data_IF_503869239033
#
_entry.id   IF_503869239033
#
_cell.length_a   1.000
_cell.length_b   1.000
_cell.length_c   1.000
_cell.angle_alpha   90.00
_cell.angle_beta   90.00
_cell.angle_gamma   90.00
#
_symmetry.space_group_name_H-M   'P 1'
#
loop_
_entity.id
_entity.type
_entity.pdbx_description
1 polymer ?
#
# COMPACT_ATOMS: atom_id res chain seq x y z
N UNK A 1 0.53 9.65 -3.19
CA UNK A 1 -0.34 9.25 -1.84
C UNK A 1 -0.94 7.61 -2.10
N UNK A 2 -1.13 6.71 -3.07
CA UNK A 2 -1.28 5.54 -2.85
C UNK A 2 -0.35 4.71 -2.48
N UNK A 3 1.41 4.77 -2.38
CA UNK A 3 2.20 4.06 -2.08
C UNK A 3 2.29 4.16 -0.10
N UNK A 4 1.78 5.28 -0.03
CA UNK A 4 1.69 5.82 1.75
C UNK A 4 0.19 4.74 2.03
N UNK A 5 -0.81 5.07 1.30
CA UNK A 5 -1.87 4.27 1.61
C UNK A 5 -1.31 2.88 1.85
N UNK A 6 -1.26 2.36 0.97
CA UNK A 6 -1.11 0.78 0.54
C UNK A 6 -0.23 0.25 1.89
N UNK A 7 1.45 0.83 2.33
CA UNK A 7 1.94 0.80 3.31
C UNK A 7 0.89 1.13 4.98
N UNK A 8 0.46 1.51 4.68
CA UNK A 8 -0.33 2.52 6.11
C UNK A 8 -0.99 1.28 6.57
N UNK A 9 -2.24 0.96 5.20
CA UNK A 9 -3.21 0.02 5.34
C UNK A 9 -2.38 -1.26 5.56
N UNK A 10 -1.19 -1.44 5.29
CA UNK A 10 -0.84 -2.91 5.79
C UNK A 10 -0.58 -2.92 7.10
N UNK A 11 0.53 -2.53 7.63
CA UNK A 11 0.72 -2.39 9.01
C UNK A 11 -0.81 -2.03 9.89
N UNK A 12 -1.41 -1.28 9.26
CA UNK A 12 -2.63 -1.57 10.50
C UNK A 12 -3.44 -3.13 10.32
N UNK A 13 -3.64 -3.37 9.47
CA UNK A 13 -3.91 -4.98 8.84
C UNK A 13 -3.22 -5.77 9.78
N UNK A 14 -1.91 -5.86 9.41
CA UNK A 14 -0.56 -6.67 10.41
C UNK A 14 -1.27 -6.37 12.14
N UNK A 15 -1.34 -5.33 12.01
CA UNK A 15 -1.64 -5.48 13.80
C UNK A 15 -2.66 -5.96 13.99
N UNK A 16 -3.58 -5.84 13.67
CA UNK A 16 -4.99 -6.56 13.80
C UNK A 16 -5.03 -8.17 13.84
N UNK A 17 -4.00 -8.62 12.61
CA UNK A 17 -4.05 -9.90 12.61
C UNK A 17 -2.90 -10.67 13.76
N UNK A 18 -1.94 -9.83 14.13
CA UNK A 18 -1.25 -10.17 15.23
C UNK A 18 -2.15 -10.50 16.28
N UNK A 19 -3.21 -9.52 17.13
CA UNK A 19 -4.33 -9.33 17.64
C UNK A 19 -5.49 -10.51 17.77
N UNK A 20 -5.67 -10.48 16.51
CA UNK A 20 -6.75 -11.16 16.19
C UNK A 20 -6.79 -12.97 16.34
N UNK A 21 -5.09 -13.66 16.26
CA UNK A 21 -4.52 -14.67 15.44
C UNK A 21 -3.87 -14.98 17.00
N UNK A 22 -3.87 -14.29 18.34
CA UNK A 22 -3.19 -13.96 18.89
C UNK A 22 -1.75 -14.49 18.42
N UNK A 23 -1.05 -13.98 17.66
CA UNK A 23 0.68 -14.26 17.16
C UNK A 23 1.45 -13.93 18.55
N UNK A 24 2.15 -14.61 18.18
CA UNK A 24 3.45 -14.44 18.99
C UNK A 24 5.00 -13.98 17.92
N UNK A 25 5.41 -12.78 17.95
CA UNK A 25 6.58 -12.37 17.14
C UNK A 25 7.78 -12.08 17.81
N UNK A 26 7.97 -12.78 18.88
CA UNK A 26 9.12 -12.08 19.86
C UNK A 26 10.58 -12.91 19.22
N UNK A 27 11.32 -12.13 19.09
CA UNK A 27 12.51 -12.58 18.19
C UNK A 27 14.04 -11.84 19.08
N UNK A 28 15.03 -12.41 19.55
CA UNK A 28 16.27 -11.96 20.43
C UNK A 28 16.13 -10.69 19.91
N UNK A 29 16.66 -9.71 20.71
CA UNK A 29 17.04 -8.24 20.09
C UNK A 29 18.57 -8.43 19.21
N UNK A 30 19.03 -9.44 20.01
CA UNK A 30 20.36 -9.28 18.93
C UNK A 30 20.24 -9.80 17.17
N UNK A 31 19.48 -10.60 17.27
CA UNK A 31 18.26 -10.55 15.60
C UNK A 31 18.12 -9.52 15.09
N UNK A 32 17.33 -8.55 15.88
CA UNK A 32 16.42 -7.52 15.47
C UNK A 32 17.55 -6.38 15.12
N UNK A 33 18.68 -6.46 15.97
CA UNK A 33 19.61 -5.57 15.68
C UNK A 33 20.97 -6.00 14.13
N UNK A 34 20.93 -6.98 13.68
CA UNK A 34 21.80 -7.54 12.66
C UNK A 34 20.32 -7.39 11.72
N UNK A 35 19.13 -7.98 11.64
CA UNK A 35 18.13 -7.34 10.69
C UNK A 35 18.40 -5.56 10.46
N UNK A 36 18.04 -4.84 11.56
CA UNK A 36 18.38 -3.57 11.14
C UNK A 36 19.99 -3.02 10.18
N UNK A 37 20.71 -3.97 10.93
CA UNK A 37 22.28 -3.65 10.02
C UNK A 37 21.82 -4.18 8.95
N UNK A 38 21.69 -5.15 8.17
CA UNK A 38 21.14 -5.50 6.93
C UNK A 38 20.08 -4.86 6.28
N UNK A 39 18.82 -4.48 6.56
CA UNK A 39 18.33 -3.06 6.27
C UNK A 39 18.72 -2.32 5.36
N UNK A 40 19.97 -1.45 5.87
CA UNK A 40 20.73 -0.63 5.07
C UNK A 40 21.00 -0.66 3.77
N UNK A 41 21.57 -1.89 3.47
CA UNK A 41 22.27 -3.18 2.36
C UNK A 41 21.71 -2.18 1.18
N UNK A 42 22.30 -1.81 0.22
CA UNK A 42 21.19 -1.45 -1.53
C UNK A 42 20.91 -2.93 -1.49
N UNK A 43 19.80 -2.60 -2.38
CA UNK A 43 18.50 -3.65 -2.90
C UNK A 43 18.35 -4.53 -1.61
N UNK A 44 18.04 -4.32 -0.01
CA UNK A 44 18.27 -5.42 0.85
C UNK A 44 16.79 -6.16 0.71
N UNK A 45 16.06 -5.47 0.41
CA UNK A 45 14.28 -5.83 -0.09
C UNK A 45 14.60 -7.33 -0.99
N UNK A 46 15.54 -7.28 -1.61
CA UNK A 46 15.52 -8.31 -2.96
C UNK A 46 16.62 -9.67 -2.79
N UNK A 47 18.07 -9.23 -1.68
CA UNK A 47 18.90 -9.65 -1.63
C UNK A 47 19.36 -10.12 -0.93
N UNK A 48 18.67 -9.33 0.40
CA UNK A 48 19.10 -9.99 1.77
C UNK A 48 18.08 -10.95 2.51
N UNK A 49 18.49 -11.53 3.58
CA UNK A 49 17.51 -12.28 4.39
C UNK A 49 17.50 -11.78 5.86
N UNK A 50 16.43 -11.38 6.43
CA UNK A 50 16.05 -11.55 7.78
C UNK A 50 16.07 -12.36 8.44
N UNK A 51 16.12 -12.34 9.80
CA UNK A 51 16.11 -13.50 10.89
C UNK A 51 14.39 -13.10 11.09
N UNK A 52 13.40 -14.02 11.31
CA UNK A 52 12.30 -13.93 11.31
C UNK A 52 11.72 -14.98 11.97
N UNK A 53 10.32 -15.02 13.10
CA UNK A 53 10.00 -16.26 13.92
C UNK A 53 9.27 -17.55 12.86
N UNK A 54 10.38 -18.79 13.21
CA UNK A 54 9.38 -20.23 12.64
C UNK A 54 8.16 -20.14 12.39
N UNK A 55 7.91 -20.01 13.57
CA UNK A 55 6.34 -20.56 13.80
C UNK A 55 5.87 -19.19 14.86
N UNK A 56 4.87 -18.64 13.74
CA UNK A 56 3.54 -17.09 13.99
C UNK A 56 2.73 -17.90 15.45
N UNK A 57 2.36 -18.80 15.23
CA UNK A 57 1.72 -19.44 16.64
C UNK A 57 1.90 -19.97 17.10
N UNK A 58 1.49 -20.35 18.59
CA UNK A 58 2.00 -21.62 19.39
C UNK A 58 2.17 -22.82 18.67
N UNK A 59 2.75 -23.53 19.09
CA UNK A 59 3.00 -24.77 18.17
C UNK A 59 1.79 -25.57 19.33
N UNK A 60 0.85 -26.06 18.42
CA UNK A 60 0.03 -27.34 19.20
C UNK A 60 0.46 -28.35 19.84
N UNK A 61 1.75 -28.81 19.94
CA UNK A 61 2.35 -30.06 20.40
C UNK A 61 3.75 -29.32 20.43
N UNK A 62 4.53 -29.44 21.42
CA UNK A 62 5.94 -28.90 22.43
C UNK A 62 6.70 -29.61 21.48
N UNK A 63 7.08 -29.50 20.63
CA UNK A 63 7.97 -30.63 19.43
C UNK A 63 8.84 -29.39 18.99
N UNK A 64 9.79 -29.07 19.37
CA UNK A 64 10.65 -27.80 19.08
C UNK A 64 10.93 -26.28 19.66
N UNK A 65 12.09 -26.12 19.59
CA UNK A 65 12.07 -24.57 20.14
C UNK A 65 11.15 -23.81 19.32
N UNK A 66 10.16 -23.21 20.66
CA UNK A 66 8.58 -22.73 20.18
C UNK A 66 9.31 -20.82 19.59
N UNK A 67 10.37 -21.04 20.21
CA UNK A 67 11.21 -19.38 19.82
C UNK A 67 12.59 -19.44 18.68
N UNK A 68 12.48 -20.16 18.10
CA UNK A 68 13.41 -20.72 16.71
C UNK A 68 13.36 -19.60 15.99
N UNK A 69 14.19 -19.01 15.23
CA UNK A 69 13.96 -17.89 14.05
C UNK A 69 15.12 -18.49 13.28
N UNK A 70 14.69 -18.17 11.88
CA UNK A 70 15.44 -18.36 10.64
C UNK A 70 15.36 -17.21 9.48
N UNK A 71 16.09 -17.48 9.13
CA UNK A 71 16.73 -16.59 7.83
C UNK A 71 15.72 -16.60 6.71
N UNK A 72 14.42 -15.73 6.26
CA UNK A 72 13.91 -15.36 5.37
C UNK A 72 14.21 -13.75 4.72
N UNK A 73 14.10 -14.21 3.08
CA UNK A 73 13.72 -13.13 2.41
C UNK A 73 12.45 -12.26 2.98
N UNK A 74 11.88 -11.14 2.61
CA UNK A 74 11.29 -9.99 2.11
C UNK A 74 9.93 -11.11 1.43
N UNK A 75 9.99 -11.11 0.41
CA UNK A 75 8.88 -11.71 -0.02
C UNK A 75 8.68 -13.22 0.63
N UNK A 76 9.37 -13.91 1.16
CA UNK A 76 9.23 -15.01 2.12
C UNK A 76 8.24 -15.13 3.46
N UNK A 77 8.74 -13.83 3.82
CA UNK A 77 7.83 -12.84 5.55
C UNK A 77 6.66 -12.94 4.83
N UNK A 78 6.20 -12.19 3.82
CA UNK A 78 5.01 -11.51 3.19
C UNK A 78 4.46 -12.89 2.73
N UNK A 79 4.99 -13.67 1.77
CA UNK A 79 3.74 -14.74 0.91
C UNK A 79 4.09 -16.03 1.43
N UNK A 80 4.64 -16.33 2.89
CA UNK A 80 4.86 -17.88 3.03
C UNK A 80 6.17 -18.35 2.53
N UNK A 81 6.59 -19.44 3.79
CA UNK A 81 7.83 -20.09 3.56
C UNK A 81 7.44 -21.72 3.37
N UNK A 82 7.75 -22.34 2.61
CA UNK A 82 7.34 -23.53 2.54
C UNK A 82 5.99 -23.74 3.67
N UNK A 83 5.82 -25.13 3.63
CA UNK A 83 4.37 -25.24 4.64
C UNK A 83 4.10 -25.19 5.49
N UNK A 84 5.27 -24.70 6.68
CA UNK A 84 4.90 -23.97 8.20
C UNK A 84 4.94 -22.51 7.89
N UNK A 85 5.17 -22.03 7.46
CA UNK A 85 5.15 -20.43 7.81
C UNK A 85 4.02 -19.89 6.02
N UNK A 86 2.74 -19.60 6.74
CA UNK A 86 1.98 -19.08 5.89
C UNK A 86 2.10 -17.57 4.99
N UNK A 87 3.22 -16.90 5.91
CA UNK A 87 3.07 -15.19 5.74
C UNK A 87 2.49 -14.86 5.88
N UNK A 88 2.41 -13.33 6.51
CA UNK A 88 1.51 -12.19 6.65
C UNK A 88 0.57 -11.79 5.22
N UNK A 89 0.70 -12.04 4.18
CA UNK A 89 -0.49 -11.26 3.22
C UNK A 89 -1.55 -12.33 3.65
N UNK A 90 -1.20 -13.97 3.39
CA UNK A 90 -2.64 -14.85 3.67
C UNK A 90 -2.95 -14.99 5.00
N UNK A 91 -2.31 -14.30 5.94
CA UNK A 91 -2.65 -14.35 7.52
C UNK A 91 -4.13 -13.17 7.37
N UNK A 92 -3.19 -11.67 6.40
CA UNK A 92 -4.29 -10.64 5.90
C UNK A 92 -5.88 -10.78 5.77
N UNK A 93 -5.60 -11.60 4.92
CA UNK A 93 -7.00 -12.35 4.07
C UNK A 93 -7.67 -13.38 5.06
N UNK A 94 -7.01 -14.22 5.48
CA UNK A 94 -7.91 -14.83 6.39
C UNK A 94 -8.35 -13.93 7.04
N UNK A 95 -7.79 -13.11 7.94
CA UNK A 95 -8.43 -12.18 8.74
C UNK A 95 -9.75 -11.65 8.19
N UNK A 96 -9.54 -10.60 6.94
CA UNK A 96 -10.11 -9.70 6.40
C UNK A 96 -11.54 -11.09 5.93
N UNK A 97 -11.47 -12.32 5.77
CA UNK A 97 -12.50 -13.19 5.60
C UNK A 97 -12.87 -13.44 6.91
N UNK A 98 -12.24 -13.64 8.19
CA UNK A 98 -13.13 -13.59 9.66
C UNK A 98 -13.94 -12.50 9.75
N UNK A 99 -13.49 -11.29 9.66
CA UNK A 99 -14.25 -10.32 9.39
C UNK A 99 -15.56 -9.88 8.51
N UNK A 100 -15.51 -10.86 7.76
CA UNK A 100 -16.50 -10.78 6.94
C UNK A 100 -16.60 -9.57 5.72
N UNK A 101 -15.15 -8.82 5.90
CA UNK A 101 -14.83 -7.30 4.82
C UNK A 101 -15.87 -7.35 3.88
N UNK A 102 -16.38 -6.16 3.11
CA UNK A 102 -17.52 -6.19 1.84
C UNK A 102 -16.37 -6.42 0.81
N UNK A 103 -17.16 -6.74 -0.17
CA UNK A 103 -16.11 -7.37 -1.30
C UNK A 103 -15.17 -6.14 -2.09
N UNK A 104 -15.86 -5.00 -2.13
CA UNK A 104 -15.03 -3.82 -2.74
C UNK A 104 -14.08 -3.16 -1.92
N UNK A 105 -13.98 -3.11 -0.81
CA UNK A 105 -12.69 -3.15 0.35
C UNK A 105 -11.50 -4.18 -0.06
N UNK A 106 -12.13 -5.65 0.13
CA UNK A 106 -11.23 -6.35 -0.07
C UNK A 106 -10.58 -6.51 -1.37
N UNK A 107 -11.35 -5.93 -2.34
CA UNK A 107 -11.17 -5.90 -3.93
C UNK A 107 -9.58 -4.38 -3.99
N UNK A 108 -10.18 -3.69 -2.96
CA UNK A 108 -8.82 -2.34 -2.74
C UNK A 108 -7.57 -3.05 -1.87
N UNK A 109 -7.92 -3.59 -0.89
CA UNK A 109 -7.53 -4.36 0.15
C UNK A 109 -6.28 -5.46 -1.34
N UNK A 110 -6.95 -6.73 -2.26
CA UNK A 110 -5.92 -6.82 -2.63
C UNK A 110 -4.79 -6.29 -3.50
N UNK A 111 -5.06 -5.10 -3.82
CA UNK A 111 -4.45 -4.29 -4.99
C UNK A 111 -3.28 -3.70 -4.25
N UNK A 112 -3.54 -3.37 -3.07
CA UNK A 112 -2.48 -2.79 -2.04
C UNK A 112 -1.33 -3.82 -1.40
N UNK A 113 -2.08 -5.02 -1.52
CA UNK A 113 -1.00 -6.37 -0.53
C UNK A 113 -0.16 -6.74 -2.37
N UNK A 114 -0.97 -6.62 -3.34
CA UNK A 114 -0.17 -6.94 -4.36
C UNK A 114 0.98 -6.16 -4.98
N UNK A 115 0.53 -4.47 -4.62
CA UNK A 115 1.52 -3.88 -4.86
C UNK A 115 3.14 -4.47 -4.09
N UNK A 116 2.32 -4.21 -2.84
CA UNK A 116 3.48 -4.45 -1.25
C UNK A 116 4.25 -5.90 -2.05
N UNK A 117 3.78 -6.90 -2.14
CA UNK A 117 4.57 -8.35 -3.11
C UNK A 117 4.97 -8.18 -4.15
N UNK A 118 5.00 -7.30 -5.41
CA UNK A 118 5.56 -7.26 -6.24
C UNK A 118 6.47 -6.04 -5.95
N UNK A 119 6.92 -5.36 -4.76
CA UNK A 119 7.89 -4.86 -4.19
C UNK A 119 8.95 -6.08 -3.98
N UNK A 120 8.44 -6.66 -2.76
CA UNK A 120 9.33 -7.54 -2.50
C UNK A 120 9.72 -8.50 -3.15
N UNK A 121 9.28 -8.50 -4.39
CA UNK A 121 9.84 -10.30 -5.34
C UNK A 121 10.41 -9.52 -6.18
N UNK A 122 10.72 -8.00 -5.93
CA UNK A 122 11.96 -7.05 -7.20
C UNK A 122 11.09 -6.67 -8.27
N UNK A 123 9.37 -7.20 -8.89
CA UNK A 123 8.85 -7.50 -9.88
C UNK A 123 8.37 -5.49 -10.16
N UNK A 124 8.30 -4.82 -9.21
CA UNK A 124 8.11 -3.26 -8.94
C UNK A 124 9.92 -2.64 -8.24
N UNK A 125 9.87 -1.48 -8.87
CA UNK A 125 11.27 -0.91 -8.03
C UNK A 125 10.91 -0.03 -6.73
N UNK A 126 11.63 -0.30 -5.79
CA UNK A 126 11.32 0.45 -4.32
C UNK A 126 11.88 1.98 -5.10
N UNK A 127 11.37 3.22 -4.39
CA UNK A 127 11.74 4.28 -4.50
C UNK A 127 12.86 4.33 -4.93
N UNK A 128 13.87 4.01 -3.76
CA UNK A 128 15.47 4.18 -3.77
C UNK A 128 15.98 3.35 -5.07
N UNK A 129 15.33 1.77 -5.14
CA UNK A 129 16.01 1.37 -6.60
C UNK A 129 15.79 2.35 -8.01
N UNK A 130 14.15 2.74 -7.75
CA UNK A 130 14.22 3.66 -9.03
C UNK A 130 14.69 5.10 -9.52
N UNK A 131 15.23 6.11 -7.83
CA UNK A 131 16.07 7.61 -8.22
C UNK A 131 17.99 6.66 -8.51
N UNK A 132 18.07 5.67 -7.47
CA UNK A 132 19.27 5.55 -8.09
C UNK A 132 19.73 5.29 -9.54
N UNK A 133 18.94 4.25 -10.70
CA UNK A 133 18.44 3.87 -11.66
C UNK A 133 18.38 5.40 -12.65
N UNK A 134 17.72 6.33 -12.23
CA UNK A 134 17.28 7.81 -13.07
C UNK A 134 18.33 8.24 -12.74
N UNK A 135 19.54 8.63 -12.01
CA UNK A 135 20.89 9.35 -12.03
C UNK A 135 21.86 8.67 -12.47
N UNK A 136 21.41 7.02 -12.12
CA UNK A 136 22.92 5.96 -13.37
C UNK A 136 22.57 5.78 -14.96
N UNK A 137 21.50 6.52 -15.49
CA UNK A 137 21.00 6.40 -16.24
C UNK A 137 21.08 7.81 -17.03
N UNK A 138 21.14 9.06 -16.38
CA UNK A 138 21.64 10.58 -16.86
C UNK A 138 22.49 10.56 -17.75
N UNK A 139 22.69 10.97 -18.85
CA UNK A 139 24.04 11.70 -19.33
C UNK A 139 24.70 12.06 -18.82
N UNK A 140 24.74 13.18 -18.33
CA UNK A 140 25.61 13.97 -17.59
C UNK A 140 25.99 13.24 -16.38
N UNK A 141 25.60 12.52 -15.72
CA UNK A 141 26.98 11.37 -14.30
C UNK A 141 27.33 10.56 -14.79
N UNK A 142 28.86 10.42 -14.09
CA UNK A 142 29.97 9.97 -14.47
C UNK A 142 30.36 8.72 -14.04
N UNK A 143 29.46 8.32 -13.26
CA UNK A 143 29.79 7.27 -12.59
C UNK A 143 30.96 7.27 -11.18
N UNK A 144 31.14 8.66 -11.27
CA UNK A 144 32.00 8.87 -9.69
C UNK A 144 31.22 9.15 -8.23
N UNK A 145 30.29 8.60 -8.07
CA UNK A 145 29.36 8.79 -7.02
C UNK A 145 28.94 10.20 -6.44
N UNK A 146 29.21 11.16 -7.59
CA UNK A 146 28.55 12.43 -7.53
C UNK A 146 27.65 13.16 -8.17
N UNK A 147 26.41 13.52 -7.58
CA UNK A 147 25.24 13.75 -8.33
C UNK A 147 25.59 15.47 -8.98
N UNK A 148 26.02 15.29 -9.65
CA UNK A 148 25.75 16.87 -10.42
C UNK A 148 24.31 17.86 -10.09
N UNK A 149 24.26 18.58 -10.32
CA UNK A 149 23.09 19.99 -10.40
C UNK A 149 22.03 19.50 -11.20
N UNK A 150 22.40 19.46 -12.65
CA UNK A 150 21.33 19.46 -13.65
C UNK A 150 20.63 17.68 -13.42
N UNK A 151 21.29 16.87 -13.03
CA UNK A 151 21.20 15.45 -12.54
C UNK A 151 19.79 15.09 -11.54
N UNK A 152 20.71 16.32 -10.38
CA UNK A 152 19.47 16.42 -9.18
C UNK A 152 17.97 17.47 -9.25
N UNK A 153 18.14 18.10 -10.42
CA UNK A 153 17.20 19.09 -11.09
C UNK A 153 16.05 17.74 -11.64
N UNK A 154 16.80 17.28 -12.35
CA UNK A 154 15.62 16.27 -13.54
C UNK A 154 15.22 14.88 -12.44
N UNK A 155 15.95 14.67 -11.26
CA UNK A 155 15.34 13.62 -10.44
C UNK A 155 14.36 14.37 -9.70
N UNK A 156 14.44 15.19 -9.27
CA UNK A 156 13.53 15.76 -8.37
C UNK A 156 12.37 16.16 -9.30
N UNK A 157 12.54 16.87 -10.72
CA UNK A 157 11.09 16.81 -11.47
C UNK A 157 10.65 15.81 -11.95
N UNK A 158 11.59 15.24 -12.50
CA UNK A 158 10.68 13.30 -12.33
C UNK A 158 9.87 12.78 -11.36
N UNK A 159 10.50 13.19 -10.02
CA UNK A 159 9.42 12.67 -8.81
C UNK A 159 8.36 13.83 -8.62
N UNK A 160 8.67 14.99 -9.28
CA UNK A 160 6.96 15.45 -8.95
C UNK A 160 6.24 15.47 -10.23
N UNK A 161 6.69 14.92 -10.85
CA UNK A 161 5.79 14.54 -12.48
C UNK A 161 5.12 13.28 -12.44
N UNK A 162 5.48 11.89 -11.23
CA UNK A 162 5.15 10.79 -10.50
C UNK A 162 4.38 11.53 -9.50
N UNK A 163 4.45 12.24 -9.00
CA UNK A 163 3.70 12.33 -7.57
C UNK A 163 2.23 12.73 -8.43
N UNK A 164 2.03 13.86 -9.17
CA UNK A 164 1.28 14.87 -9.51
C UNK A 164 0.27 13.66 -10.98
N UNK A 165 0.76 12.69 -11.03
CA UNK A 165 0.73 11.74 -12.38
C UNK A 165 0.44 12.61 -13.38
N UNK A 166 1.33 12.92 -13.91
CA UNK A 166 1.48 13.86 -15.15
C UNK A 166 2.37 12.22 -16.01
N UNK A 167 3.53 11.40 -15.26
CA UNK A 167 4.06 10.47 -15.91
C UNK A 167 3.59 9.24 -14.92
N UNK A 168 3.55 8.02 -16.19
CA UNK A 168 2.84 6.53 -15.76
C UNK A 168 4.17 5.97 -15.78
N UNK A 169 4.73 5.75 -14.41
CA UNK A 169 5.51 5.31 -14.15
C UNK A 169 5.79 3.70 -14.18
N UNK A 170 5.74 3.02 -14.95
CA UNK A 170 5.23 1.47 -14.80
C UNK A 170 6.34 0.91 -13.63
N UNK A 171 7.15 0.80 -13.84
CA UNK A 171 8.40 0.76 -13.13
C UNK A 171 8.21 0.42 -11.24
N UNK A 172 7.92 1.84 -10.84
CA UNK A 172 7.66 2.29 -9.74
C UNK A 172 6.36 1.68 -9.36
N UNK A 173 5.37 1.74 -10.19
CA UNK A 173 3.84 2.17 -9.23
C UNK A 173 3.00 0.88 -9.93
N UNK A 174 3.78 0.15 -11.32
CA UNK A 174 3.12 -1.14 -12.38
C UNK A 174 1.69 -0.44 -12.92
N UNK A 175 0.58 -1.41 -12.88
CA UNK A 175 -0.96 -0.92 -13.72
C UNK A 175 -1.06 -0.19 -12.93
N UNK A 176 -0.96 0.29 -11.69
CA UNK A 176 -1.32 1.50 -10.51
C UNK A 176 -1.46 3.08 -11.32
N UNK A 177 -1.66 3.55 -11.40
CA UNK A 177 -1.80 5.19 -11.89
C UNK A 177 -2.41 6.15 -10.61
N UNK A 178 -2.17 7.45 -10.36
CA UNK A 178 -2.13 7.99 -9.84
C UNK A 178 -3.01 9.19 -10.32
N UNK A 179 -4.33 9.54 -10.47
CA UNK A 179 -5.10 10.72 -10.86
C UNK A 179 -3.99 11.75 -11.31
N UNK A 180 -4.14 12.13 -12.37
CA UNK A 180 -3.86 13.83 -12.43
C UNK A 180 -4.31 14.41 -11.55
N UNK A 181 -3.61 15.13 -10.68
CA UNK A 181 -3.78 16.77 -9.92
C UNK A 181 -3.64 17.62 -10.17
N UNK A 182 -5.02 18.02 -11.35
CA UNK A 182 -5.69 18.96 -11.95
C UNK A 182 -5.92 20.55 -11.01
N UNK A 183 -5.50 21.26 -11.45
CA UNK A 183 -5.78 22.54 -10.68
C UNK A 183 -6.89 23.13 -10.26
N UNK A 184 -7.70 22.42 -11.45
CA UNK A 184 -9.12 22.96 -11.32
C UNK A 184 -9.81 22.18 -10.45
N UNK A 185 -9.13 21.30 -9.88
CA UNK A 185 -10.07 21.09 -8.29
C UNK A 185 -9.21 21.01 -7.25
N UNK A 186 -8.23 21.75 -7.71
CA UNK A 186 -7.48 22.39 -6.11
C UNK A 186 -7.82 24.03 -5.39
N UNK A 187 -8.72 24.42 -6.18
CA UNK A 187 -9.46 25.54 -5.79
C UNK A 187 -9.98 25.34 -4.52
N UNK A 188 -10.22 25.49 -3.02
CA UNK A 188 -11.39 25.38 -2.31
C UNK A 188 -12.46 25.77 -2.82
N UNK A 189 -13.58 25.03 -2.95
CA UNK A 189 -14.84 25.19 -2.92
C UNK A 189 -15.29 25.14 -1.83
N UNK A 190 -15.06 26.33 -1.00
CA UNK A 190 -16.00 26.87 0.36
C UNK A 190 -17.05 25.77 0.14
N UNK A 191 -17.10 25.16 1.64
CA UNK A 191 -18.32 24.46 1.98
C UNK A 191 -19.62 25.55 1.46
N UNK A 192 -20.39 25.47 0.52
CA UNK A 192 -21.59 26.25 0.30
C UNK A 192 -22.22 26.24 1.91
N UNK A 193 -21.35 27.01 2.83
CA UNK A 193 -22.69 27.44 4.07
C UNK A 193 -24.15 27.70 3.79
N UNK A 194 -25.37 27.06 3.68
CA UNK A 194 -26.64 27.06 3.42
C UNK A 194 -26.44 29.05 4.14
N UNK A 195 -26.46 29.78 2.94
CA UNK A 195 -27.09 31.24 3.72
C UNK A 195 -28.30 31.51 4.00
N UNK A 196 -29.05 30.19 3.66
CA UNK A 196 -30.68 30.16 4.24
C UNK A 196 -30.61 28.75 4.95
N UNK A 197 -31.45 28.89 5.98
CA UNK A 197 -32.24 27.24 6.40
C UNK A 197 -32.22 26.41 5.40
N UNK A 198 -32.12 25.21 5.18
CA UNK A 198 -32.53 24.37 4.30
C UNK A 198 -33.98 24.36 4.64
N UNK A 199 -34.30 24.09 3.82
CA UNK A 199 -36.01 24.48 3.59
C UNK A 199 -36.34 23.02 3.74
N UNK A 200 -37.37 22.54 4.84
CA UNK A 200 -37.89 21.34 5.06
C UNK A 200 -38.16 20.18 3.84
N UNK A 201 -38.35 20.67 3.04
CA UNK A 201 -39.04 19.83 1.94
C UNK A 201 -37.41 19.50 0.92
N UNK A 202 -36.52 20.13 0.88
CA UNK A 202 -35.18 20.28 0.47
C UNK A 202 -34.83 19.49 1.27
N UNK A 203 -34.83 19.80 2.71
CA UNK A 203 -34.26 18.45 3.64
C UNK A 203 -34.64 17.11 3.49
N UNK A 204 -36.29 17.16 3.32
CA UNK A 204 -36.41 15.47 3.30
C UNK A 204 -36.21 14.89 1.29
N UNK A 205 -36.61 15.69 0.94
CA UNK A 205 -35.92 15.07 -0.65
C UNK A 205 -34.95 14.82 -0.75
N UNK A 206 -33.72 15.45 -0.22
CA UNK A 206 -32.40 14.89 0.03
C UNK A 206 -32.23 13.82 0.96
N UNK A 207 -32.60 13.39 1.70
CA UNK A 207 -32.53 12.68 3.05
C UNK A 207 -33.55 11.24 2.32
N UNK A 208 -34.35 11.44 1.50
CA UNK A 208 -35.07 10.55 0.71
C UNK A 208 -33.94 9.96 -0.56
N UNK A 209 -33.67 11.03 -0.89
CA UNK A 209 -32.58 10.38 -2.01
C UNK A 209 -31.61 9.75 -1.52
N UNK A 210 -30.97 9.62 -0.65
CA UNK A 210 -29.67 9.14 -0.09
C UNK A 210 -30.38 8.12 0.45
N UNK A 211 -31.21 8.46 1.28
CA UNK A 211 -31.78 7.25 2.08
C UNK A 211 -32.20 5.56 0.97
N UNK A 212 -32.76 6.24 -0.62
CA UNK A 212 -32.90 5.33 -1.54
C UNK A 212 -31.92 4.67 -2.10
N UNK A 213 -30.65 5.41 -1.96
CA UNK A 213 -29.42 4.94 -2.58
C UNK A 213 -29.05 4.12 -1.70
N UNK A 214 -29.36 4.17 -0.26
CA UNK A 214 -28.64 2.94 0.99
C UNK A 214 -29.97 1.84 1.09
N UNK A 215 -31.01 2.08 0.57
CA UNK A 215 -32.15 0.92 0.57
C UNK A 215 -31.75 0.20 -0.70
N UNK A 216 -31.44 0.90 -2.04
CA UNK A 216 -31.74 -0.10 -3.50
C UNK A 216 -29.95 -0.43 -3.18
N UNK A 217 -29.28 -0.80 -2.66
CA UNK A 217 -27.93 -1.57 -2.42
C UNK A 217 -28.30 -2.66 -2.57
N UNK A 218 -29.48 -3.36 -2.99
CA UNK A 218 -29.37 -5.05 -3.32
C UNK A 218 -30.47 -5.13 -4.96
N UNK A 219 -29.25 -5.14 -5.80
CA UNK A 219 -29.60 -4.92 -7.15
C UNK A 219 -29.11 -4.54 -8.09
N UNK A 220 -28.39 -5.43 -9.07
CA UNK A 220 -27.90 -5.21 -10.45
C UNK A 220 -27.57 -3.84 -11.29
N UNK A 221 -26.18 -3.55 -11.48
CA UNK A 221 -25.88 -3.46 -13.13
C UNK A 221 -26.13 -1.63 -13.88
N UNK A 222 -24.50 -1.52 -14.28
CA UNK A 222 -24.50 -0.78 -15.50
C UNK A 222 -24.93 0.98 -15.08
N UNK A 223 -24.12 1.66 -16.12
CA UNK A 223 -23.86 2.67 -17.02
C UNK A 223 -23.44 3.92 -16.12
N UNK A 224 -22.50 4.41 -16.29
CA UNK A 224 -21.84 6.01 -16.39
C UNK A 224 -22.77 6.96 -16.00
N UNK A 225 -22.47 7.98 -15.37
CA UNK A 225 -22.88 9.33 -15.24
C UNK A 225 -21.84 10.35 -14.61
N UNK A 226 -21.35 11.29 -15.68
CA UNK A 226 -20.57 12.16 -15.26
C UNK A 226 -20.84 12.96 -14.64
N UNK A 227 -21.00 13.91 -13.43
CA UNK A 227 -21.37 14.83 -12.91
C UNK A 227 -21.66 15.94 -13.40
N UNK A 228 -21.17 16.39 -14.69
CA UNK A 228 -21.25 17.51 -15.00
C UNK A 228 -22.93 17.89 -15.95
N UNK A 229 -23.28 17.29 -16.08
CA UNK A 229 -25.33 17.04 -16.64
C UNK A 229 -25.77 18.15 -15.36
N UNK A 230 -25.43 19.47 -15.33
CA UNK A 230 -26.64 20.51 -14.54
C UNK A 230 -26.66 21.58 -15.81
N UNK A 231 -28.41 21.68 -16.34
CA UNK A 231 -28.46 22.78 -17.46
C UNK A 231 -28.83 24.29 -16.81
N UNK A 232 -27.96 24.97 -17.15
CA UNK A 232 -27.57 26.41 -16.67
C UNK A 232 -28.08 26.96 -15.81
#
# INVERSE_FOLDING_TARGET
DFENAAFTVFVVLVSRVILAFGLSLYIPLSKVDENMVRAHARDAVTSEKFWFRKHMAPPLQSVGDADACEEMSVLEILTGKGSYFPGLIPLIFAYLEAIQCDPETLELMRVYMDFIRRRASGQLMTAAQWMRHKVTSHPSYKHDSIVPGDVAFDLVQACVAVAEGRVRERLLLGKQWIKPLRTDDAYYVPLKQPSTVIHREEREALLERYASRYSGAGGEGDGTNDPDDVPL
#
